data_IF_801317513313
#
_entry.id   IF_801317513313
#
_cell.length_a   1.000
_cell.length_b   1.000
_cell.length_c   1.000
_cell.angle_alpha   90.00
_cell.angle_beta   90.00
_cell.angle_gamma   90.00
#
_symmetry.space_group_name_H-M   'P 1'
#
loop_
_entity.id
_entity.type
_entity.pdbx_description
1 polymer ?
#
# COMPACT_ATOMS: atom_id res chain seq x y z
N UNK A 1 14.27 1.06 -7.33
CA UNK A 1 15.14 1.59 -6.04
C UNK A 1 14.07 2.39 -5.30
N UNK A 2 12.74 2.52 -6.16
CA UNK A 2 11.22 3.22 -5.12
C UNK A 2 10.60 2.40 -4.88
N UNK A 3 10.50 0.96 -5.17
CA UNK A 3 9.59 0.01 -4.22
C UNK A 3 10.53 -0.69 -2.94
N UNK A 4 12.15 0.21 -2.80
CA UNK A 4 12.80 -0.74 -1.89
C UNK A 4 12.20 0.07 -0.78
N UNK A 5 12.13 1.20 -0.25
CA UNK A 5 11.91 1.94 0.63
C UNK A 5 10.37 1.26 1.10
N UNK A 6 9.45 1.06 0.87
CA UNK A 6 8.14 0.68 1.25
C UNK A 6 8.09 -0.92 1.71
N UNK A 7 9.00 -1.15 0.56
CA UNK A 7 9.39 -2.92 0.89
C UNK A 7 9.94 -3.14 2.29
N UNK A 8 11.14 -1.67 2.38
CA UNK A 8 12.06 -2.47 3.68
C UNK A 8 11.07 -1.76 4.72
N UNK A 9 10.43 -0.67 4.99
CA UNK A 9 9.61 -0.56 6.14
C UNK A 9 8.41 -1.63 6.18
N UNK A 10 7.72 -1.85 5.51
CA UNK A 10 7.21 -3.16 5.65
C UNK A 10 8.04 -4.09 6.69
N UNK A 11 9.27 -4.78 6.39
CA UNK A 11 10.06 -5.69 6.87
C UNK A 11 10.37 -5.04 8.29
N UNK A 12 10.46 -3.87 8.40
CA UNK A 12 10.97 -3.38 9.93
C UNK A 12 9.50 -3.76 10.83
N UNK A 13 8.58 -3.47 10.10
CA UNK A 13 7.33 -3.79 10.87
C UNK A 13 6.67 -5.24 11.57
N UNK A 14 7.87 -6.11 10.90
CA UNK A 14 7.77 -7.70 10.87
C UNK A 14 6.79 -8.27 10.13
N UNK A 15 6.18 -7.73 9.08
CA UNK A 15 5.32 -7.73 8.19
C UNK A 15 5.99 -8.35 6.76
N UNK A 16 5.68 -9.33 5.98
CA UNK A 16 6.30 -9.59 4.61
C UNK A 16 5.29 -8.89 3.82
N UNK A 17 6.39 -8.26 2.95
CA UNK A 17 6.18 -7.16 1.95
C UNK A 17 5.30 -7.91 0.68
N UNK A 18 4.32 -7.39 0.00
CA UNK A 18 3.78 -8.04 -1.11
C UNK A 18 3.28 -7.11 -1.81
N UNK A 19 3.85 -7.48 -3.32
CA UNK A 19 3.92 -6.67 -4.37
C UNK A 19 1.95 -6.98 -5.34
N UNK A 20 1.77 -5.96 -5.37
CA UNK A 20 0.02 -6.39 -6.30
C UNK A 20 0.14 -6.48 -7.66
N UNK A 21 -0.35 -7.16 -8.72
CA UNK A 21 -0.05 -6.94 -9.80
C UNK A 21 -0.45 -5.66 -10.05
N UNK A 22 0.06 -4.60 -11.80
CA UNK A 22 -0.51 -3.76 -12.24
C UNK A 22 -1.55 -3.63 -12.13
N UNK A 23 -2.21 -2.28 -11.54
CA UNK A 23 -3.71 -1.83 -11.86
C UNK A 23 -3.66 -0.32 -11.94
N UNK A 24 -5.00 -0.02 -12.47
CA UNK A 24 -5.16 1.44 -11.97
C UNK A 24 -5.15 2.50 -11.00
N UNK A 25 -4.13 3.06 -10.58
CA UNK A 25 -4.57 3.99 -9.52
C UNK A 25 -3.38 5.46 -10.24
N UNK A 26 -3.39 6.26 -8.64
CA UNK A 26 -3.27 7.23 -9.23
C UNK A 26 -1.76 7.46 -9.42
N UNK A 27 -0.98 6.58 -8.68
CA UNK A 27 0.54 6.57 -9.12
C UNK A 27 0.44 6.43 -10.70
N UNK A 28 0.27 5.82 -11.73
CA UNK A 28 0.25 6.05 -12.72
C UNK A 28 0.72 7.09 -13.68
N UNK A 29 -0.55 8.53 -13.44
CA UNK A 29 0.35 9.79 -13.36
C UNK A 29 1.22 10.20 -13.12
N UNK A 30 2.13 10.15 -12.17
CA UNK A 30 3.87 10.64 -11.86
C UNK A 30 4.37 9.43 -12.48
N UNK A 31 4.01 8.26 -12.08
CA UNK A 31 5.18 7.14 -13.41
C UNK A 31 4.99 7.73 -14.98
N UNK A 32 3.88 8.19 -15.34
CA UNK A 32 4.06 8.44 -16.26
C UNK A 32 5.05 9.64 -16.82
N UNK A 33 4.88 10.44 -16.13
CA UNK A 33 6.06 11.91 -16.42
C UNK A 33 7.22 11.69 -15.48
N UNK A 34 7.44 10.55 -15.14
CA UNK A 34 9.04 10.10 -14.37
C UNK A 34 9.09 10.11 -13.24
N UNK A 35 8.35 10.65 -12.33
CA UNK A 35 8.27 10.80 -11.12
C UNK A 35 8.14 9.64 -10.00
N UNK A 36 9.01 9.05 -9.72
CA UNK A 36 8.98 8.45 -8.86
C UNK A 36 8.12 8.40 -7.90
N UNK A 37 6.97 6.94 -7.33
CA UNK A 37 5.49 6.84 -7.09
C UNK A 37 5.73 5.77 -6.99
N UNK A 38 4.92 5.41 -5.55
CA UNK A 38 4.23 3.82 -5.44
C UNK A 38 3.37 4.40 -4.26
N UNK A 39 2.12 3.17 -4.56
CA UNK A 39 0.77 2.53 -3.75
C UNK A 39 1.39 1.83 -2.65
N UNK A 40 1.28 2.61 -1.35
CA UNK A 40 1.01 1.84 -0.28
C UNK A 40 -0.13 1.39 0.37
N UNK A 41 -0.14 -0.07 0.77
CA UNK A 41 -1.17 -0.52 1.86
C UNK A 41 -1.58 0.71 3.35
N UNK A 42 -2.92 0.52 2.84
CA UNK A 42 -3.41 1.30 4.19
C UNK A 42 -3.41 0.69 5.81
N UNK A 43 -2.70 -0.61 5.64
CA UNK A 43 -3.15 -1.53 6.69
C UNK A 43 -4.64 -2.26 6.96
N UNK A 44 -4.81 -3.48 7.59
CA UNK A 44 -6.09 -4.06 7.86
C UNK A 44 -6.22 -4.63 7.03
N UNK A 45 -7.70 -5.23 6.53
CA UNK A 45 -7.94 -5.67 5.19
C UNK A 45 -9.33 -5.78 4.74
N UNK A 46 -9.39 -5.07 3.41
CA UNK A 46 -11.11 -4.95 2.86
C UNK A 46 -11.34 -5.75 1.98
N UNK A 47 -12.79 -5.57 1.48
CA UNK A 47 -12.73 -6.48 -0.02
C UNK A 47 -14.20 -5.85 0.01
N UNK A 48 -15.05 -6.76 -1.34
CA UNK A 48 -15.89 -6.14 -1.88
C UNK A 48 -15.86 -4.58 -2.00
N UNK A 49 -15.04 -4.09 -2.46
CA UNK A 49 -15.25 -2.31 -2.81
C UNK A 49 -16.63 -2.31 -4.07
N UNK A 50 -16.58 -0.90 -4.11
CA UNK A 50 -17.72 -0.52 -4.65
C UNK A 50 -18.96 -1.87 -4.71
N UNK A 51 -19.25 -2.34 -3.73
CA UNK A 51 -20.42 -3.06 -3.65
C UNK A 51 -21.25 -2.51 -2.15
N UNK A 52 -22.49 -2.73 -2.05
CA UNK A 52 -23.11 -2.75 -1.43
C UNK A 52 -22.87 -3.33 0.33
N UNK A 53 -22.28 -4.58 -0.03
CA UNK A 53 -21.77 -5.37 0.81
C UNK A 53 -20.23 -5.21 1.19
N UNK A 54 -19.75 -3.65 0.69
CA UNK A 54 -18.00 -3.47 1.05
C UNK A 54 -17.73 -4.08 2.11
N UNK A 55 -16.69 -3.85 3.00
CA UNK A 55 -16.17 -3.91 4.15
C UNK A 55 -15.10 -3.73 4.56
N UNK A 56 -14.49 -3.56 5.56
CA UNK A 56 -13.31 -3.70 6.37
C UNK A 56 -12.82 -3.78 7.48
N UNK A 57 -12.04 -4.86 7.80
CA UNK A 57 -11.68 -5.29 9.12
C UNK A 57 -9.97 -4.32 9.81
N UNK A 58 -10.60 -3.23 10.26
CA UNK A 58 -9.74 -2.29 10.94
C UNK A 58 -8.41 -3.51 11.65
N UNK A 59 -8.42 -4.90 11.95
CA UNK A 59 -7.67 -5.17 12.67
C UNK A 59 -5.92 -4.90 11.64
N UNK A 60 -5.15 -4.95 12.69
CA UNK A 60 -3.56 -4.08 12.40
C UNK A 60 -3.74 -2.91 11.73
N UNK A 61 -4.62 -1.91 11.21
CA UNK A 61 -4.88 -1.40 10.27
C UNK A 61 -3.78 0.19 10.83
N UNK A 62 -3.87 0.15 12.21
CA UNK A 62 -2.45 0.83 12.66
C UNK A 62 -1.11 1.09 12.11
N UNK A 63 -0.59 -0.17 11.82
CA UNK A 63 0.26 -0.67 10.58
C UNK A 63 0.65 0.18 9.33
N UNK A 64 -0.50 0.46 8.65
CA UNK A 64 -0.09 1.12 7.13
C UNK A 64 0.09 2.77 7.61
N UNK A 65 -0.17 3.61 8.60
CA UNK A 65 0.18 4.73 8.96
C UNK A 65 1.73 4.68 9.31
N UNK A 66 2.03 3.47 10.19
CA UNK A 66 4.00 3.47 10.29
C UNK A 66 4.51 3.27 9.43
N UNK A 67 4.20 2.17 8.33
CA UNK A 67 4.95 1.96 6.99
C UNK A 67 5.23 3.59 6.18
N UNK A 68 3.94 4.36 6.10
CA UNK A 68 4.64 5.43 5.61
C UNK A 68 5.37 6.49 6.80
N UNK A 69 5.59 6.52 7.80
CA UNK A 69 6.68 6.68 8.59
C UNK A 69 8.10 6.41 8.47
N UNK A 70 8.10 5.13 7.66
CA UNK A 70 9.23 4.36 8.26
C UNK A 70 10.06 4.58 6.81
N UNK A 71 9.76 4.93 5.53
CA UNK A 71 9.89 5.41 4.56
C UNK A 71 10.84 6.62 4.24
#
# INVERSE_FOLDING_TARGET
MQEVGGLAATVALGETPELSPASSTDVNLPLSLGIPSLRLGGGGVDGKNHSPEEWLDPTNAYLGTQKVKAV
#
